data_IF_472089825364
#
_entry.id   IF_472089825364
#
_cell.length_a   1.000
_cell.length_b   1.000
_cell.length_c   1.000
_cell.angle_alpha   90.00
_cell.angle_beta   90.00
_cell.angle_gamma   90.00
#
_symmetry.space_group_name_H-M   'P 1'
#
loop_
_entity.id
_entity.type
_entity.pdbx_description
1 polymer ?
2 water ?
#
# COMPACT_ATOMS: atom_id res chain seq x y z
N UNK A 1 22.27 1.91 6.04
CA UNK A 1 20.96 1.22 5.98
C UNK A 1 21.07 -0.30 6.19
N UNK A 2 20.63 -0.74 7.37
CA UNK A 2 20.67 -2.14 7.75
C UNK A 2 19.26 -2.76 7.70
N UNK A 3 19.10 -3.94 8.30
CA UNK A 3 17.83 -4.63 8.34
C UNK A 3 16.78 -3.88 9.17
N UNK A 4 15.70 -4.56 9.52
CA UNK A 4 14.63 -3.98 10.33
C UNK A 4 13.77 -5.09 10.93
N UNK A 5 13.52 -5.01 12.22
CA UNK A 5 12.70 -6.00 12.90
C UNK A 5 11.31 -5.46 13.19
N UNK A 6 10.31 -6.13 12.62
CA UNK A 6 8.92 -5.76 12.77
C UNK A 6 8.19 -6.49 13.88
N UNK A 7 7.36 -5.76 14.61
CA UNK A 7 6.57 -6.33 15.69
C UNK A 7 5.08 -6.27 15.28
N UNK A 8 4.39 -7.41 15.33
CA UNK A 8 2.97 -7.41 14.96
C UNK A 8 2.20 -6.50 15.90
N UNK A 9 1.43 -5.57 15.35
CA UNK A 9 0.63 -4.65 16.17
C UNK A 9 -0.81 -5.11 16.33
N UNK A 10 -1.22 -6.09 15.53
CA UNK A 10 -2.59 -6.59 15.57
C UNK A 10 -2.78 -7.94 14.88
N UNK A 11 -3.96 -8.53 15.09
CA UNK A 11 -4.34 -9.81 14.50
C UNK A 11 -5.67 -9.60 13.78
N UNK A 12 -5.87 -10.27 12.65
CA UNK A 12 -7.11 -10.13 11.93
C UNK A 12 -7.99 -11.38 11.98
N UNK A 13 -9.23 -11.19 12.42
CA UNK A 13 -10.22 -12.27 12.51
C UNK A 13 -11.08 -12.25 11.24
N UNK A 14 -11.07 -13.37 10.51
CA UNK A 14 -11.78 -13.47 9.23
C UNK A 14 -12.40 -14.85 8.94
N UNK A 15 -13.55 -14.88 8.23
CA UNK A 15 -14.25 -16.12 7.87
C UNK A 15 -13.39 -17.14 7.09
N UNK A 16 -12.57 -16.63 6.19
CA UNK A 16 -11.71 -17.47 5.37
C UNK A 16 -10.55 -18.04 6.19
N UNK A 17 -10.62 -19.34 6.47
CA UNK A 17 -9.60 -20.03 7.28
C UNK A 17 -8.31 -20.32 6.53
N UNK A 18 -8.42 -20.56 5.23
CA UNK A 18 -7.25 -20.84 4.39
C UNK A 18 -7.32 -19.94 3.16
N UNK A 19 -6.24 -19.93 2.37
CA UNK A 19 -6.16 -19.12 1.16
C UNK A 19 -7.26 -19.43 0.15
N UNK A 20 -7.54 -20.72 -0.02
CA UNK A 20 -8.54 -21.21 -0.96
C UNK A 20 -9.94 -20.68 -0.69
N UNK A 21 -10.21 -20.31 0.55
CA UNK A 21 -11.51 -19.80 0.95
C UNK A 21 -11.77 -18.34 0.56
N UNK A 22 -10.71 -17.63 0.19
CA UNK A 22 -10.84 -16.25 -0.23
C UNK A 22 -11.28 -16.10 -1.70
N UNK A 23 -12.40 -15.40 -1.93
CA UNK A 23 -12.92 -15.18 -3.28
C UNK A 23 -11.98 -14.22 -3.99
N UNK A 24 -11.85 -14.36 -5.30
CA UNK A 24 -10.97 -13.47 -6.06
C UNK A 24 -11.58 -12.06 -6.15
N UNK A 25 -12.82 -11.90 -5.67
CA UNK A 25 -13.50 -10.61 -5.68
C UNK A 25 -14.23 -10.41 -4.36
N UNK A 26 -13.47 -10.10 -3.29
CA UNK A 26 -13.95 -9.87 -1.93
C UNK A 26 -14.98 -8.74 -1.73
N UNK A 27 -14.98 -7.76 -2.61
CA UNK A 27 -15.92 -6.64 -2.50
C UNK A 27 -17.37 -7.05 -2.79
N UNK A 28 -17.57 -8.19 -3.44
CA UNK A 28 -18.91 -8.68 -3.75
C UNK A 28 -19.55 -9.36 -2.54
N UNK A 29 -18.78 -10.25 -1.90
CA UNK A 29 -19.21 -10.99 -0.72
C UNK A 29 -19.38 -10.05 0.47
N UNK A 30 -20.61 -9.63 0.73
CA UNK A 30 -20.90 -8.69 1.82
C UNK A 30 -20.87 -9.27 3.25
N UNK A 31 -20.54 -10.54 3.37
CA UNK A 31 -20.48 -11.20 4.68
C UNK A 31 -19.06 -11.52 5.11
N UNK A 32 -18.14 -11.49 4.15
CA UNK A 32 -16.73 -11.75 4.44
C UNK A 32 -16.14 -10.56 5.17
N UNK A 33 -16.70 -10.27 6.34
CA UNK A 33 -16.27 -9.14 7.14
C UNK A 33 -15.17 -9.54 8.12
N UNK A 34 -14.45 -8.55 8.62
CA UNK A 34 -13.39 -8.84 9.57
C UNK A 34 -13.25 -7.85 10.70
N UNK A 35 -12.58 -8.30 11.75
CA UNK A 35 -12.32 -7.44 12.90
C UNK A 35 -10.82 -7.45 13.08
N UNK A 36 -10.23 -6.26 13.23
CA UNK A 36 -8.80 -6.19 13.48
C UNK A 36 -8.67 -5.95 14.97
N UNK A 37 -7.94 -6.84 15.64
CA UNK A 37 -7.73 -6.73 17.06
C UNK A 37 -6.31 -6.25 17.32
N UNK A 38 -6.20 -5.07 17.93
CA UNK A 38 -4.90 -4.47 18.25
C UNK A 38 -4.27 -5.13 19.48
N UNK A 39 -3.01 -5.52 19.35
CA UNK A 39 -2.28 -6.16 20.43
C UNK A 39 -1.56 -5.15 21.31
N UNK A 40 -1.28 -5.54 22.58
CA UNK A 40 -0.59 -4.71 23.57
C UNK A 40 0.88 -4.47 23.18
N UNK A 41 1.39 -3.24 23.42
CA UNK A 41 0.68 -2.12 24.03
C UNK A 41 0.20 -1.08 23.02
N UNK A 42 -0.22 -1.54 21.85
CA UNK A 42 -0.69 -0.64 20.80
C UNK A 42 -2.20 -0.41 20.85
N UNK A 43 -2.89 -1.27 21.59
CA UNK A 43 -4.34 -1.19 21.73
C UNK A 43 -4.84 -0.07 22.64
N UNK A 44 -4.28 1.13 22.48
CA UNK A 44 -4.67 2.28 23.29
C UNK A 44 -5.61 3.19 22.48
N UNK A 45 -6.63 3.77 23.12
CA UNK A 45 -7.58 4.66 22.44
C UNK A 45 -6.93 5.88 21.83
N UNK A 46 -5.75 6.22 22.32
CA UNK A 46 -5.02 7.37 21.80
C UNK A 46 -4.47 7.02 20.42
N UNK A 47 -4.02 5.76 20.27
CA UNK A 47 -3.46 5.24 19.02
C UNK A 47 -4.44 5.18 17.84
N UNK A 48 -5.74 5.25 18.11
CA UNK A 48 -6.74 5.20 17.05
C UNK A 48 -7.65 6.43 17.05
N UNK A 49 -7.27 7.45 17.82
CA UNK A 49 -8.08 8.68 17.91
C UNK A 49 -8.35 9.33 16.56
N UNK A 50 -9.62 9.33 16.18
CA UNK A 50 -10.00 9.91 14.92
C UNK A 50 -9.92 8.97 13.73
N UNK A 51 -9.65 7.69 13.97
CA UNK A 51 -9.54 6.73 12.88
C UNK A 51 -10.89 6.64 12.19
N UNK A 52 -11.95 6.80 12.98
CA UNK A 52 -13.32 6.74 12.46
C UNK A 52 -13.63 7.84 11.45
N UNK A 53 -12.69 8.75 11.27
CA UNK A 53 -12.83 9.85 10.31
C UNK A 53 -12.84 9.30 8.90
N UNK A 54 -11.81 8.53 8.57
CA UNK A 54 -11.65 7.95 7.25
C UNK A 54 -12.56 6.75 7.06
N UNK A 55 -12.97 6.50 5.83
CA UNK A 55 -13.86 5.38 5.54
C UNK A 55 -13.09 4.15 5.12
N UNK A 56 -11.88 4.34 4.62
CA UNK A 56 -11.08 3.22 4.17
C UNK A 56 -9.73 3.17 4.84
N UNK A 57 -9.19 1.97 4.97
CA UNK A 57 -7.91 1.78 5.63
C UNK A 57 -6.93 0.89 4.83
N UNK A 58 -5.65 0.97 5.19
CA UNK A 58 -4.62 0.12 4.58
C UNK A 58 -4.05 -0.75 5.69
N UNK A 59 -3.95 -2.03 5.40
CA UNK A 59 -3.38 -2.98 6.34
C UNK A 59 -2.13 -3.58 5.68
N UNK A 60 -0.99 -3.43 6.35
CA UNK A 60 0.25 -4.02 5.88
C UNK A 60 0.37 -5.27 6.76
N UNK A 61 0.15 -6.44 6.19
CA UNK A 61 0.17 -7.70 6.94
C UNK A 61 1.30 -8.66 6.57
N UNK A 62 1.26 -9.86 7.13
CA UNK A 62 2.27 -10.88 6.85
C UNK A 62 1.69 -11.95 5.92
N UNK A 63 2.42 -12.28 4.88
CA UNK A 63 1.95 -13.29 3.94
C UNK A 63 2.35 -14.70 4.33
N UNK A 86 6.48 -15.04 -14.57
CA UNK A 86 6.90 -13.66 -14.38
C UNK A 86 7.71 -13.45 -13.09
N UNK A 87 8.28 -12.26 -12.95
CA UNK A 87 9.09 -11.94 -11.77
C UNK A 87 8.28 -11.70 -10.50
N UNK A 88 8.92 -11.91 -9.36
CA UNK A 88 8.32 -11.72 -8.06
C UNK A 88 7.68 -10.34 -7.98
N UNK A 89 8.50 -9.32 -8.20
CA UNK A 89 8.07 -7.93 -8.16
C UNK A 89 7.00 -7.57 -9.20
N UNK A 90 6.85 -8.40 -10.23
CA UNK A 90 5.86 -8.18 -11.27
C UNK A 90 4.49 -8.76 -10.91
N UNK A 91 4.42 -9.48 -9.79
CA UNK A 91 3.16 -10.08 -9.35
C UNK A 91 2.83 -9.73 -7.90
N UNK A 92 1.83 -10.41 -7.35
CA UNK A 92 1.39 -10.21 -5.96
C UNK A 92 1.64 -11.47 -5.13
N UNK A 93 2.53 -12.33 -5.62
CA UNK A 93 2.88 -13.58 -4.97
C UNK A 93 3.26 -13.36 -3.52
N UNK A 94 3.25 -14.44 -2.73
CA UNK A 94 3.60 -14.37 -1.31
C UNK A 94 5.07 -14.66 -1.06
N UNK A 95 5.67 -15.54 -1.86
CA UNK A 95 7.08 -15.89 -1.73
C UNK A 95 7.93 -14.67 -2.11
N UNK A 96 8.18 -13.80 -1.16
CA UNK A 96 8.95 -12.59 -1.40
C UNK A 96 10.10 -12.42 -0.43
N UNK A 97 11.12 -11.62 -0.82
CA UNK A 97 12.28 -11.35 0.02
C UNK A 97 11.78 -10.79 1.35
N UNK A 98 10.63 -10.14 1.27
CA UNK A 98 9.94 -9.56 2.43
C UNK A 98 8.47 -9.87 2.16
N UNK A 99 7.91 -10.86 2.88
CA UNK A 99 6.51 -11.24 2.69
C UNK A 99 5.50 -10.21 3.18
N UNK A 100 5.72 -8.94 2.84
CA UNK A 100 4.81 -7.87 3.24
C UNK A 100 3.69 -7.62 2.25
N UNK A 101 2.47 -7.87 2.70
CA UNK A 101 1.32 -7.66 1.86
C UNK A 101 0.53 -6.45 2.25
N UNK A 102 -0.20 -5.91 1.27
CA UNK A 102 -1.07 -4.75 1.44
C UNK A 102 -2.51 -5.17 1.18
N UNK A 103 -3.43 -4.39 1.74
CA UNK A 103 -4.85 -4.67 1.59
C UNK A 103 -5.70 -3.49 2.08
N UNK A 104 -6.50 -2.93 1.18
CA UNK A 104 -7.37 -1.80 1.54
C UNK A 104 -8.76 -2.31 1.88
N UNK A 105 -9.14 -2.15 3.14
CA UNK A 105 -10.43 -2.61 3.61
C UNK A 105 -11.30 -1.43 4.03
N UNK A 106 -12.61 -1.67 4.11
CA UNK A 106 -13.58 -0.66 4.51
C UNK A 106 -13.68 -0.58 6.04
N UNK A 107 -13.64 0.62 6.59
CA UNK A 107 -13.74 0.79 8.03
C UNK A 107 -15.17 1.11 8.44
N UNK A 108 -15.79 0.15 9.11
CA UNK A 108 -17.17 0.29 9.56
C UNK A 108 -17.33 0.80 10.98
N UNK A 109 -16.42 0.43 11.87
CA UNK A 109 -16.54 0.84 13.25
C UNK A 109 -15.29 0.62 14.08
N UNK A 110 -14.83 1.68 14.76
CA UNK A 110 -13.67 1.59 15.65
C UNK A 110 -14.29 1.40 17.04
N UNK A 111 -14.20 0.18 17.58
CA UNK A 111 -14.78 -0.14 18.89
C UNK A 111 -13.78 -0.23 20.04
N UNK A 112 -14.01 0.55 21.10
CA UNK A 112 -13.18 0.57 22.30
C UNK A 112 -13.99 0.05 23.51
N UNK A 113 -13.54 -1.04 24.13
CA UNK A 113 -14.21 -1.66 25.28
C UNK A 113 -13.27 -2.43 26.22
N UNK A 114 -13.16 -1.95 27.46
CA UNK A 114 -12.33 -2.59 28.46
C UNK A 114 -10.93 -2.89 27.98
N UNK A 115 -10.28 -1.87 27.44
CA UNK A 115 -8.92 -2.04 26.97
C UNK A 115 -8.77 -2.92 25.75
N UNK A 116 -9.85 -3.14 25.03
CA UNK A 116 -9.84 -3.95 23.80
C UNK A 116 -10.22 -3.05 22.63
N UNK A 117 -9.38 -2.98 21.60
CA UNK A 117 -9.75 -2.16 20.45
C UNK A 117 -9.97 -3.06 19.24
N UNK A 118 -11.18 -2.96 18.71
CA UNK A 118 -11.57 -3.73 17.57
C UNK A 118 -11.95 -2.81 16.42
N UNK A 119 -11.26 -2.96 15.30
CA UNK A 119 -11.55 -2.19 14.10
C UNK A 119 -12.43 -3.13 13.29
N UNK A 120 -13.74 -2.87 13.32
CA UNK A 120 -14.68 -3.69 12.57
C UNK A 120 -14.62 -3.22 11.14
N UNK A 121 -14.00 -4.04 10.31
CA UNK A 121 -13.82 -3.71 8.90
C UNK A 121 -15.02 -4.07 8.05
N UNK A 122 -14.87 -3.90 6.73
CA UNK A 122 -15.91 -4.24 5.81
C UNK A 122 -15.57 -5.59 5.23
N UNK A 123 -15.62 -5.74 3.91
CA UNK A 123 -15.31 -7.00 3.25
C UNK A 123 -13.81 -7.16 3.06
N UNK A 124 -13.21 -8.12 3.76
CA UNK A 124 -11.77 -8.34 3.67
C UNK A 124 -11.36 -9.54 2.81
N UNK A 125 -10.04 -9.73 2.67
CA UNK A 125 -9.49 -10.83 1.88
C UNK A 125 -8.31 -11.55 2.55
N UNK A 126 -8.01 -11.18 3.80
CA UNK A 126 -6.90 -11.79 4.54
C UNK A 126 -7.40 -13.07 5.24
N UNK A 127 -6.57 -14.10 5.31
CA UNK A 127 -7.00 -15.32 5.97
C UNK A 127 -7.09 -15.11 7.48
N UNK A 128 -7.91 -15.91 8.14
CA UNK A 128 -8.12 -15.81 9.59
C UNK A 128 -6.82 -15.86 10.38
N UNK A 129 -6.70 -14.97 11.35
CA UNK A 129 -5.53 -14.92 12.22
C UNK A 129 -4.25 -14.24 11.74
N UNK A 130 -4.26 -13.71 10.51
CA UNK A 130 -3.10 -13.04 9.95
C UNK A 130 -2.58 -11.85 10.77
N UNK A 131 -1.24 -11.78 11.00
CA UNK A 131 -0.59 -10.71 11.75
C UNK A 131 -0.54 -9.39 10.97
N UNK A 132 -0.97 -8.31 11.61
CA UNK A 132 -0.95 -7.00 10.96
C UNK A 132 0.29 -6.24 11.41
N UNK A 133 1.00 -5.64 10.45
CA UNK A 133 2.20 -4.86 10.73
C UNK A 133 1.93 -3.38 10.83
N UNK A 134 0.95 -2.88 10.10
CA UNK A 134 0.65 -1.46 10.18
C UNK A 134 -0.76 -1.15 9.73
N UNK A 135 -1.31 -0.09 10.30
CA UNK A 135 -2.65 0.37 9.96
C UNK A 135 -2.56 1.83 9.60
N UNK A 136 -2.85 2.13 8.33
CA UNK A 136 -2.83 3.48 7.79
C UNK A 136 -4.18 3.84 7.22
N UNK A 137 -4.48 5.15 7.08
CA UNK A 137 -5.78 5.56 6.52
C UNK A 137 -5.59 5.59 5.00
N UNK A 138 -6.57 5.09 4.26
CA UNK A 138 -6.48 5.11 2.80
C UNK A 138 -6.90 6.50 2.33
N UNK A 139 -5.95 7.24 1.77
CA UNK A 139 -6.21 8.58 1.26
C UNK A 139 -6.31 8.52 -0.27
N UNK A 140 -7.47 8.94 -0.79
CA UNK A 140 -7.76 8.92 -2.23
C UNK A 140 -6.79 9.72 -3.10
N UNK A 141 -6.23 10.79 -2.57
CA UNK A 141 -5.30 11.58 -3.35
C UNK A 141 -4.11 10.72 -3.74
N UNK A 142 -3.26 10.44 -2.76
CA UNK A 142 -2.04 9.65 -2.94
C UNK A 142 -2.16 8.16 -3.25
N UNK A 143 -3.30 7.55 -2.93
CA UNK A 143 -3.45 6.11 -3.18
C UNK A 143 -4.26 5.71 -4.40
N UNK A 144 -5.19 6.56 -4.82
CA UNK A 144 -6.02 6.23 -5.98
C UNK A 144 -5.37 6.54 -7.32
N UNK A 145 -5.38 5.55 -8.21
CA UNK A 145 -4.82 5.67 -9.55
C UNK A 145 -5.61 4.71 -10.46
N UNK A 146 -6.87 5.09 -10.80
CA UNK A 146 -7.83 4.35 -11.63
C UNK A 146 -7.41 3.84 -13.01
N UNK A 147 -6.75 4.67 -13.81
CA UNK A 147 -6.33 4.29 -15.16
C UNK A 147 -5.08 3.38 -15.22
N UNK A 148 -4.65 2.90 -14.05
CA UNK A 148 -3.48 2.03 -13.93
C UNK A 148 -3.56 0.85 -14.88
N UNK A 149 -2.73 0.89 -15.94
CA UNK A 149 -2.68 -0.13 -16.98
C UNK A 149 -1.91 -1.42 -16.71
N UNK A 150 -2.00 -2.35 -17.65
CA UNK A 150 -1.35 -3.66 -17.56
C UNK A 150 -0.74 -4.07 -18.91
N UNK A 151 -1.06 -5.29 -19.36
CA UNK A 151 -0.58 -5.83 -20.64
C UNK A 151 -1.33 -5.23 -21.82
N UNK A 159 -18.99 -14.78 -15.16
CA UNK A 159 -19.09 -16.19 -14.76
C UNK A 159 -19.89 -16.32 -13.47
N UNK A 160 -20.99 -15.58 -13.35
CA UNK A 160 -21.83 -15.65 -12.15
C UNK A 160 -22.58 -17.00 -12.16
N UNK A 161 -22.39 -17.77 -11.09
CA UNK A 161 -23.02 -19.08 -10.98
C UNK A 161 -24.19 -19.10 -9.99
N UNK A 162 -25.21 -19.91 -10.30
CA UNK A 162 -26.37 -20.04 -9.41
C UNK A 162 -26.03 -21.01 -8.28
N UNK A 163 -26.50 -20.69 -7.08
CA UNK A 163 -26.21 -21.54 -5.93
C UNK A 163 -27.43 -22.31 -5.40
N UNK A 164 -27.29 -23.64 -5.36
CA UNK A 164 -28.37 -24.50 -4.87
C UNK A 164 -27.90 -25.36 -3.68
N UNK A 165 -28.78 -25.56 -2.71
CA UNK A 165 -28.48 -26.38 -1.55
C UNK A 165 -29.35 -27.65 -1.59
N UNK A 166 -28.76 -28.82 -1.31
CA UNK A 166 -29.53 -30.06 -1.27
C UNK A 166 -30.40 -29.93 -0.02
N UNK A 167 -31.39 -30.79 0.13
CA UNK A 167 -32.28 -30.70 1.29
C UNK A 167 -31.54 -30.83 2.62
N UNK A 168 -30.57 -31.76 2.68
CA UNK A 168 -29.75 -31.94 3.87
C UNK A 168 -28.95 -30.66 4.14
N UNK A 169 -28.53 -29.99 3.08
CA UNK A 169 -27.78 -28.75 3.19
C UNK A 169 -28.68 -27.67 3.74
N UNK A 170 -29.85 -27.49 3.12
CA UNK A 170 -30.80 -26.47 3.55
C UNK A 170 -31.05 -26.57 5.05
N UNK A 171 -31.06 -27.82 5.55
CA UNK A 171 -31.30 -28.11 6.96
C UNK A 171 -30.09 -27.71 7.84
N UNK A 172 -28.89 -28.12 7.41
CA UNK A 172 -27.65 -27.82 8.13
C UNK A 172 -27.36 -26.33 8.22
N UNK A 173 -27.62 -25.60 7.14
CA UNK A 173 -27.41 -24.15 7.10
C UNK A 173 -28.41 -23.47 8.06
N UNK A 174 -29.64 -23.97 8.06
CA UNK A 174 -30.71 -23.43 8.91
C UNK A 174 -30.39 -23.50 10.39
N UNK A 175 -29.79 -24.61 10.79
CA UNK A 175 -29.42 -24.84 12.20
C UNK A 175 -28.34 -23.86 12.66
N UNK A 176 -27.48 -23.46 11.73
CA UNK A 176 -26.40 -22.52 12.01
C UNK A 176 -26.79 -21.06 11.82
N UNK A 177 -27.96 -20.81 11.22
CA UNK A 177 -28.43 -19.45 10.96
C UNK A 177 -28.69 -18.71 12.28
N UNK A 178 -28.76 -19.48 13.38
CA UNK A 178 -28.98 -18.93 14.72
C UNK A 178 -27.70 -18.30 15.27
N UNK A 179 -26.61 -19.05 15.18
CA UNK A 179 -25.30 -18.59 15.65
C UNK A 179 -24.69 -17.60 14.66
N UNK A 180 -24.49 -18.05 13.42
CA UNK A 180 -23.92 -17.22 12.37
C UNK A 180 -24.99 -16.80 11.36
N UNK A 181 -25.71 -15.69 11.64
CA UNK A 181 -26.75 -15.21 10.73
C UNK A 181 -26.17 -14.79 9.39
N UNK A 182 -26.90 -15.12 8.32
CA UNK A 182 -26.52 -14.83 6.93
C UNK A 182 -25.49 -15.81 6.40
N UNK A 183 -25.35 -16.93 7.08
CA UNK A 183 -24.41 -17.98 6.69
C UNK A 183 -24.78 -18.53 5.32
N UNK A 184 -26.06 -18.44 4.98
CA UNK A 184 -26.55 -18.93 3.69
C UNK A 184 -26.07 -18.03 2.55
N UNK A 185 -26.38 -16.74 2.62
CA UNK A 185 -25.95 -15.82 1.56
C UNK A 185 -24.43 -15.62 1.58
N UNK A 186 -23.79 -16.04 2.67
CA UNK A 186 -22.34 -15.93 2.77
C UNK A 186 -21.73 -16.83 1.71
N UNK A 187 -22.56 -17.72 1.17
CA UNK A 187 -22.11 -18.58 0.10
C UNK A 187 -22.45 -17.95 -1.27
N UNK A 188 -21.60 -16.97 -1.59
CA UNK A 188 -21.59 -16.19 -2.81
C UNK A 188 -20.14 -16.42 -3.26
N UNK A 189 -19.44 -17.24 -2.47
CA UNK A 189 -18.05 -17.61 -2.69
C UNK A 189 -18.08 -18.71 -3.72
N UNK A 190 -18.91 -19.72 -3.45
CA UNK A 190 -19.08 -20.85 -4.35
C UNK A 190 -19.64 -20.30 -5.67
N UNK A 191 -20.20 -19.10 -5.60
CA UNK A 191 -20.77 -18.39 -6.74
C UNK A 191 -19.66 -17.87 -7.68
N UNK A 192 -18.45 -18.41 -7.52
CA UNK A 192 -17.25 -18.05 -8.32
C UNK A 192 -16.35 -19.31 -8.35
N UNK A 206 -16.14 -37.66 -9.22
CA UNK A 206 -17.05 -36.79 -9.94
C UNK A 206 -16.78 -35.30 -9.63
N UNK A 207 -17.42 -34.78 -8.60
CA UNK A 207 -17.25 -33.37 -8.21
C UNK A 207 -17.74 -33.08 -6.79
N UNK A 208 -16.87 -33.33 -5.81
CA UNK A 208 -17.18 -33.07 -4.41
C UNK A 208 -16.02 -32.29 -3.78
N UNK A 209 -15.99 -30.99 -4.06
CA UNK A 209 -14.97 -30.08 -3.55
C UNK A 209 -15.24 -29.66 -2.12
N UNK A 210 -14.19 -29.23 -1.42
CA UNK A 210 -14.33 -28.80 -0.04
C UNK A 210 -13.81 -27.40 0.21
N UNK A 211 -14.51 -26.66 1.06
CA UNK A 211 -14.11 -25.31 1.42
C UNK A 211 -14.42 -24.97 2.86
N UNK A 212 -13.39 -24.58 3.60
CA UNK A 212 -13.54 -24.23 5.01
C UNK A 212 -13.91 -22.77 5.21
N UNK A 213 -15.08 -22.56 5.79
CA UNK A 213 -15.56 -21.21 6.09
C UNK A 213 -15.90 -21.25 7.57
N UNK A 214 -15.31 -20.36 8.36
CA UNK A 214 -15.52 -20.35 9.80
C UNK A 214 -15.13 -21.71 10.39
N UNK A 215 -15.80 -22.09 11.48
CA UNK A 215 -15.71 -23.47 12.00
C UNK A 215 -16.21 -24.61 11.11
N UNK A 216 -16.93 -24.25 10.04
CA UNK A 216 -17.52 -25.20 9.09
C UNK A 216 -16.63 -25.65 7.94
N UNK A 217 -17.08 -26.70 7.25
CA UNK A 217 -16.41 -27.29 6.10
C UNK A 217 -17.53 -27.58 5.11
N UNK A 218 -17.75 -26.64 4.19
CA UNK A 218 -18.82 -26.77 3.18
C UNK A 218 -18.45 -27.57 1.93
N UNK A 219 -19.09 -28.71 1.74
CA UNK A 219 -18.81 -29.57 0.58
C UNK A 219 -19.83 -29.42 -0.55
N UNK A 220 -19.33 -29.29 -1.77
CA UNK A 220 -20.19 -29.14 -2.94
C UNK A 220 -19.59 -29.85 -4.16
N UNK A 224 -23.79 -23.63 -12.15
CA UNK A 224 -24.62 -24.05 -11.02
C UNK A 224 -24.04 -25.23 -10.23
N UNK A 225 -23.80 -25.00 -8.94
CA UNK A 225 -23.26 -26.03 -8.07
C UNK A 225 -24.18 -26.35 -6.89
N UNK A 226 -24.22 -27.61 -6.49
CA UNK A 226 -25.05 -28.02 -5.36
C UNK A 226 -24.22 -28.23 -4.12
N UNK A 227 -24.57 -27.56 -3.03
CA UNK A 227 -23.83 -27.77 -1.78
C UNK A 227 -24.49 -28.92 -1.00
N UNK A 228 -23.66 -29.92 -0.68
CA UNK A 228 -24.13 -31.10 0.01
C UNK A 228 -24.29 -31.02 1.51
N UNK A 229 -23.19 -31.08 2.26
CA UNK A 229 -23.30 -31.04 3.71
C UNK A 229 -22.45 -30.01 4.44
N UNK A 230 -23.11 -29.22 5.29
CA UNK A 230 -22.44 -28.21 6.10
C UNK A 230 -22.18 -28.88 7.45
N UNK A 231 -20.92 -28.91 7.88
CA UNK A 231 -20.55 -29.55 9.14
C UNK A 231 -19.33 -28.96 9.87
N UNK B 1 2.61 -16.60 15.94
CA UNK B 1 3.03 -15.39 15.20
C UNK B 1 4.04 -14.54 15.97
N UNK B 2 5.29 -14.56 15.51
CA UNK B 2 6.38 -13.82 16.13
C UNK B 2 6.78 -12.61 15.27
N UNK B 3 7.92 -12.01 15.58
CA UNK B 3 8.44 -10.85 14.84
C UNK B 3 8.76 -11.20 13.38
N UNK B 4 9.50 -10.31 12.72
CA UNK B 4 9.91 -10.52 11.33
C UNK B 4 11.06 -9.58 11.00
N UNK B 5 12.11 -10.14 10.40
CA UNK B 5 13.27 -9.33 10.03
C UNK B 5 13.30 -9.07 8.52
N UNK B 6 13.27 -7.79 8.17
CA UNK B 6 13.26 -7.33 6.79
C UNK B 6 14.64 -7.00 6.26
N UNK B 7 14.87 -7.37 5.01
CA UNK B 7 16.13 -7.07 4.35
C UNK B 7 15.86 -6.10 3.19
N UNK B 8 16.57 -4.97 3.16
CA UNK B 8 16.35 -3.99 2.08
C UNK B 8 16.67 -4.64 0.75
N UNK B 9 15.74 -4.56 -0.20
CA UNK B 9 15.95 -5.15 -1.52
C UNK B 9 16.44 -4.12 -2.54
N UNK B 10 16.33 -2.84 -2.19
CA UNK B 10 16.73 -1.75 -3.10
C UNK B 10 16.91 -0.41 -2.41
N UNK B 11 17.50 0.53 -3.15
CA UNK B 11 17.74 1.90 -2.68
C UNK B 11 17.11 2.85 -3.68
N UNK B 12 16.55 3.95 -3.21
CA UNK B 12 15.93 4.91 -4.12
C UNK B 12 16.74 6.21 -4.25
N UNK B 13 17.06 6.56 -5.49
CA UNK B 13 17.81 7.79 -5.81
C UNK B 13 16.79 8.87 -6.20
N UNK B 14 16.79 9.97 -5.45
CA UNK B 14 15.84 11.06 -5.66
C UNK B 14 16.39 12.47 -5.41
N UNK B 15 15.89 13.48 -6.15
CA UNK B 15 16.32 14.89 -6.04
C UNK B 15 16.20 15.47 -4.62
N UNK B 16 15.12 15.13 -3.94
CA UNK B 16 14.85 15.60 -2.59
C UNK B 16 15.79 14.94 -1.58
N UNK B 17 16.75 15.71 -1.06
CA UNK B 17 17.74 15.21 -0.11
C UNK B 17 17.21 15.05 1.31
N UNK B 18 16.27 15.91 1.69
CA UNK B 18 15.67 15.86 3.02
C UNK B 18 14.15 15.90 2.85
N UNK B 19 13.43 15.69 3.95
CA UNK B 19 11.97 15.69 3.93
C UNK B 19 11.36 17.01 3.46
N UNK B 20 11.96 18.12 3.89
CA UNK B 20 11.50 19.47 3.56
C UNK B 20 11.51 19.75 2.06
N UNK B 21 12.37 19.05 1.33
CA UNK B 21 12.50 19.22 -0.11
C UNK B 21 11.37 18.59 -0.93
N UNK B 22 10.60 17.71 -0.30
CA UNK B 22 9.49 17.06 -0.97
C UNK B 22 8.22 17.92 -1.00
N UNK B 23 7.69 18.17 -2.22
CA UNK B 23 6.49 18.97 -2.41
C UNK B 23 5.30 18.16 -1.90
N UNK B 24 4.29 18.83 -1.37
CA UNK B 24 3.12 18.12 -0.87
C UNK B 24 2.30 17.56 -2.04
N UNK B 25 2.69 17.90 -3.27
CA UNK B 25 2.00 17.42 -4.47
C UNK B 25 3.03 17.03 -5.53
N UNK B 26 3.70 15.89 -5.34
CA UNK B 26 4.73 15.34 -6.22
C UNK B 26 4.32 15.05 -7.68
N UNK B 27 3.04 14.81 -7.92
CA UNK B 27 2.57 14.54 -9.28
C UNK B 27 2.65 15.75 -10.21
N UNK B 28 2.74 16.95 -9.64
CA UNK B 28 2.84 18.18 -10.42
C UNK B 28 4.26 18.39 -10.95
N UNK B 29 5.24 18.25 -10.05
CA UNK B 29 6.67 18.42 -10.36
C UNK B 29 7.14 17.29 -11.28
N UNK B 30 7.20 17.55 -12.59
CA UNK B 30 7.59 16.54 -13.56
C UNK B 30 9.09 16.21 -13.64
N UNK B 31 9.88 16.83 -12.78
CA UNK B 31 11.33 16.58 -12.77
C UNK B 31 11.77 15.80 -11.54
N UNK B 32 10.89 15.73 -10.55
CA UNK B 32 11.19 15.00 -9.33
C UNK B 32 11.10 13.51 -9.62
N UNK B 33 11.93 13.06 -10.55
CA UNK B 33 11.96 11.67 -10.95
C UNK B 33 12.92 10.85 -10.09
N UNK B 34 12.75 9.54 -10.11
CA UNK B 34 13.64 8.68 -9.33
C UNK B 34 14.03 7.40 -10.03
N UNK B 35 15.10 6.79 -9.53
CA UNK B 35 15.56 5.52 -10.05
C UNK B 35 15.63 4.60 -8.85
N UNK B 36 15.08 3.40 -8.98
CA UNK B 36 15.15 2.43 -7.89
C UNK B 36 16.24 1.46 -8.29
N UNK B 37 17.24 1.33 -7.42
CA UNK B 37 18.35 0.44 -7.68
C UNK B 37 18.22 -0.80 -6.81
N UNK B 38 18.06 -1.95 -7.47
CA UNK B 38 17.92 -3.24 -6.79
C UNK B 38 19.25 -3.76 -6.26
N UNK B 39 19.28 -4.12 -4.99
CA UNK B 39 20.49 -4.63 -4.35
C UNK B 39 20.62 -6.13 -4.48
N UNK B 40 21.86 -6.64 -4.40
CA UNK B 40 22.18 -8.07 -4.49
C UNK B 40 21.63 -8.86 -3.30
N UNK B 41 21.13 -10.07 -3.54
CA UNK B 41 21.04 -10.75 -4.84
C UNK B 41 19.66 -10.68 -5.49
N UNK B 42 18.97 -9.56 -5.29
CA UNK B 42 17.63 -9.39 -5.84
C UNK B 42 17.64 -8.72 -7.20
N UNK B 43 18.77 -8.13 -7.56
CA UNK B 43 18.94 -7.45 -8.84
C UNK B 43 19.10 -8.37 -10.05
N UNK B 44 18.27 -9.40 -10.13
CA UNK B 44 18.32 -10.36 -11.23
C UNK B 44 17.19 -10.05 -12.23
N UNK B 45 17.46 -10.20 -13.54
CA UNK B 45 16.46 -9.92 -14.58
C UNK B 45 15.23 -10.80 -14.46
N UNK B 46 15.39 -11.93 -13.80
CA UNK B 46 14.27 -12.85 -13.62
C UNK B 46 13.29 -12.24 -12.60
N UNK B 47 13.83 -11.58 -11.59
CA UNK B 47 13.05 -10.92 -10.53
C UNK B 47 12.17 -9.73 -11.00
N UNK B 48 12.43 -9.21 -12.19
CA UNK B 48 11.64 -8.10 -12.71
C UNK B 48 11.02 -8.42 -14.06
N UNK B 49 11.05 -9.70 -14.45
CA UNK B 49 10.50 -10.13 -15.75
C UNK B 49 9.04 -9.76 -15.93
N UNK B 50 8.79 -8.86 -16.89
CA UNK B 50 7.44 -8.43 -17.15
C UNK B 50 6.98 -7.26 -16.30
N UNK B 51 7.86 -6.67 -15.51
CA UNK B 51 7.50 -5.54 -14.66
C UNK B 51 7.05 -4.38 -15.54
N UNK B 52 7.67 -4.29 -16.72
CA UNK B 52 7.37 -3.24 -17.69
C UNK B 52 5.94 -3.30 -18.21
N UNK B 53 5.22 -4.35 -17.83
CA UNK B 53 3.82 -4.53 -18.22
C UNK B 53 2.95 -3.47 -17.59
N UNK B 54 3.04 -3.37 -16.26
CA UNK B 54 2.26 -2.41 -15.50
C UNK B 54 2.84 -1.01 -15.62
N UNK B 55 1.98 -0.02 -15.50
CA UNK B 55 2.42 1.36 -15.61
C UNK B 55 2.72 1.98 -14.26
N UNK B 56 2.12 1.42 -13.21
CA UNK B 56 2.34 1.96 -11.88
C UNK B 56 2.84 0.90 -10.92
N UNK B 57 3.58 1.34 -9.91
CA UNK B 57 4.16 0.45 -8.94
C UNK B 57 3.93 0.87 -7.48
N UNK B 58 4.10 -0.06 -6.55
CA UNK B 58 4.00 0.22 -5.12
C UNK B 58 5.36 -0.05 -4.51
N UNK B 59 5.84 0.91 -3.72
CA UNK B 59 7.11 0.76 -3.03
C UNK B 59 6.84 0.80 -1.53
N UNK B 60 7.22 -0.26 -0.84
CA UNK B 60 7.08 -0.29 0.61
C UNK B 60 8.50 0.03 1.09
N UNK B 61 8.69 1.24 1.63
CA UNK B 61 10.02 1.70 2.05
C UNK B 61 10.18 1.89 3.56
N UNK B 62 11.32 2.43 3.97
CA UNK B 62 11.59 2.69 5.38
C UNK B 62 11.44 4.18 5.66
N UNK B 63 10.73 4.53 6.72
CA UNK B 63 10.54 5.93 7.07
C UNK B 63 11.63 6.46 7.99
N UNK B 86 -4.10 13.66 16.66
CA UNK B 86 -4.72 12.40 16.29
C UNK B 86 -3.83 11.19 16.51
N UNK B 87 -4.40 10.00 16.36
CA UNK B 87 -3.66 8.77 16.54
C UNK B 87 -2.69 8.43 15.42
N UNK B 88 -1.67 7.66 15.76
CA UNK B 88 -0.65 7.23 14.80
C UNK B 88 -1.31 6.61 13.59
N UNK B 89 -2.14 5.59 13.84
CA UNK B 89 -2.85 4.87 12.79
C UNK B 89 -3.84 5.72 12.00
N UNK B 90 -4.22 6.86 12.56
CA UNK B 90 -5.16 7.79 11.91
C UNK B 90 -4.45 8.76 10.95
N UNK B 91 -3.12 8.72 10.93
CA UNK B 91 -2.33 9.61 10.08
C UNK B 91 -1.31 8.84 9.25
N UNK B 92 -0.40 9.59 8.59
CA UNK B 92 0.66 9.01 7.76
C UNK B 92 2.03 9.32 8.36
N UNK B 93 2.04 9.65 9.66
CA UNK B 93 3.26 9.97 10.39
C UNK B 93 4.34 8.90 10.21
N UNK B 94 5.58 9.26 10.51
CA UNK B 94 6.70 8.33 10.38
C UNK B 94 6.98 7.56 11.68
N UNK B 95 6.77 8.21 12.82
CA UNK B 95 6.99 7.59 14.12
C UNK B 95 5.94 6.50 14.34
N UNK B 96 6.22 5.30 13.85
CA UNK B 96 5.29 4.18 13.98
C UNK B 96 5.93 2.95 14.59
N UNK B 97 5.11 2.04 15.15
CA UNK B 97 5.60 0.81 15.76
C UNK B 97 6.41 0.06 14.71
N UNK B 98 6.04 0.29 13.46
CA UNK B 98 6.72 -0.28 12.29
C UNK B 98 6.77 0.87 11.28
N UNK B 99 7.95 1.50 11.11
CA UNK B 99 8.10 2.62 10.19
C UNK B 99 8.00 2.24 8.70
N UNK B 100 6.99 1.45 8.37
CA UNK B 100 6.78 1.03 6.99
C UNK B 100 5.88 1.97 6.20
N UNK B 101 6.46 2.60 5.19
CA UNK B 101 5.70 3.50 4.36
C UNK B 101 5.41 2.93 3.00
N UNK B 102 4.35 3.47 2.40
CA UNK B 102 3.91 3.08 1.07
C UNK B 102 4.01 4.29 0.15
N UNK B 103 4.08 4.00 -1.15
CA UNK B 103 4.19 5.05 -2.15
C UNK B 103 4.00 4.49 -3.56
N UNK B 104 2.98 5.00 -4.27
CA UNK B 104 2.71 4.55 -5.62
C UNK B 104 3.37 5.49 -6.63
N UNK B 105 4.36 4.98 -7.34
CA UNK B 105 5.08 5.76 -8.32
C UNK B 105 4.81 5.25 -9.75
N UNK B 106 5.09 6.10 -10.73
CA UNK B 106 4.90 5.77 -12.14
C UNK B 106 6.15 5.04 -12.67
N UNK B 107 5.93 3.93 -13.37
CA UNK B 107 7.04 3.16 -13.92
C UNK B 107 7.28 3.54 -15.38
N UNK B 108 8.41 4.19 -15.62
CA UNK B 108 8.77 4.64 -16.96
C UNK B 108 9.69 3.70 -17.72
N UNK B 109 10.57 3.01 -17.01
CA UNK B 109 11.50 2.12 -17.69
C UNK B 109 12.24 1.16 -16.76
N UNK B 110 12.19 -0.12 -17.08
CA UNK B 110 12.91 -1.13 -16.32
C UNK B 110 14.21 -1.35 -17.10
N UNK B 111 15.32 -0.85 -16.58
CA UNK B 111 16.61 -0.95 -17.25
C UNK B 111 17.56 -2.01 -16.69
N UNK B 112 18.01 -2.93 -17.56
CA UNK B 112 18.95 -3.99 -17.20
C UNK B 112 20.29 -3.79 -17.95
N UNK B 113 21.38 -3.60 -17.20
CA UNK B 113 22.73 -3.39 -17.77
C UNK B 113 23.87 -3.85 -16.87
N UNK B 114 24.63 -4.85 -17.34
CA UNK B 114 25.77 -5.37 -16.60
C UNK B 114 25.45 -5.71 -15.16
N UNK B 115 24.39 -6.49 -14.97
CA UNK B 115 24.01 -6.91 -13.63
C UNK B 115 23.49 -5.80 -12.74
N UNK B 116 23.07 -4.70 -13.35
CA UNK B 116 22.53 -3.55 -12.62
C UNK B 116 21.06 -3.37 -13.07
N UNK B 117 20.13 -3.39 -12.12
CA UNK B 117 18.74 -3.17 -12.51
C UNK B 117 18.25 -1.85 -11.93
N UNK B 118 17.83 -0.98 -12.85
CA UNK B 118 17.32 0.33 -12.49
C UNK B 118 15.88 0.47 -12.95
N UNK B 119 14.99 0.75 -12.00
CA UNK B 119 13.58 0.97 -12.29
C UNK B 119 13.48 2.48 -12.35
N UNK B 120 13.45 3.02 -13.57
CA UNK B 120 13.34 4.46 -13.74
C UNK B 120 11.89 4.82 -13.54
N UNK B 121 11.61 5.42 -12.39
CA UNK B 121 10.25 5.79 -12.03
C UNK B 121 9.82 7.13 -12.63
N UNK B 122 8.63 7.58 -12.22
CA UNK B 122 8.11 8.84 -12.69
C UNK B 122 8.37 9.84 -11.58
N UNK B 123 7.36 10.62 -11.19
CA UNK B 123 7.50 11.61 -10.13
C UNK B 123 7.34 10.99 -8.75
N UNK B 124 8.41 10.97 -7.97
CA UNK B 124 8.36 10.36 -6.65
C UNK B 124 8.30 11.35 -5.48
N UNK B 125 8.21 10.81 -4.27
CA UNK B 125 8.15 11.63 -3.06
C UNK B 125 9.04 11.12 -1.91
N UNK B 126 9.84 10.10 -2.18
CA UNK B 126 10.73 9.54 -1.17
C UNK B 126 12.05 10.32 -1.14
N UNK B 127 12.63 10.53 0.03
CA UNK B 127 13.89 11.26 0.10
C UNK B 127 15.03 10.42 -0.49
N UNK B 128 16.07 11.09 -0.96
CA UNK B 128 17.23 10.44 -1.57
C UNK B 128 17.84 9.35 -0.68
N UNK B 129 18.15 8.21 -1.28
CA UNK B 129 18.76 7.10 -0.55
C UNK B 129 17.90 6.18 0.30
N UNK B 130 16.59 6.43 0.36
CA UNK B 130 15.68 5.61 1.16
C UNK B 130 15.66 4.12 0.78
N UNK B 131 15.73 3.22 1.79
CA UNK B 131 15.72 1.77 1.60
C UNK B 131 14.33 1.25 1.21
N UNK B 132 14.27 0.44 0.15
CA UNK B 132 13.01 -0.12 -0.31
C UNK B 132 12.90 -1.54 0.24
N UNK B 133 11.73 -1.87 0.78
CA UNK B 133 11.47 -3.20 1.33
C UNK B 133 10.74 -4.10 0.36
N UNK B 134 9.91 -3.54 -0.51
CA UNK B 134 9.20 -4.38 -1.48
C UNK B 134 8.75 -3.57 -2.66
N UNK B 135 8.66 -4.26 -3.80
CA UNK B 135 8.20 -3.65 -5.03
C UNK B 135 7.09 -4.50 -5.58
N UNK B 136 5.89 -3.92 -5.63
CA UNK B 136 4.69 -4.58 -6.12
C UNK B 136 4.10 -3.80 -7.28
N UNK B 137 3.27 -4.44 -8.12
CA UNK B 137 2.66 -3.72 -9.24
C UNK B 137 1.39 -3.10 -8.71
N UNK B 138 1.10 -1.85 -9.07
CA UNK B 138 -0.13 -1.20 -8.62
C UNK B 138 -1.28 -1.67 -9.50
N UNK B 139 -2.21 -2.42 -8.92
CA UNK B 139 -3.37 -2.92 -9.66
C UNK B 139 -4.59 -2.08 -9.31
N UNK B 140 -5.18 -1.47 -10.34
CA UNK B 140 -6.35 -0.60 -10.18
C UNK B 140 -7.58 -1.23 -9.53
N UNK B 141 -7.76 -2.52 -9.74
CA UNK B 141 -8.91 -3.19 -9.14
C UNK B 141 -8.82 -3.08 -7.62
N UNK B 142 -7.89 -3.84 -7.05
CA UNK B 142 -7.68 -3.91 -5.61
C UNK B 142 -7.10 -2.68 -4.90
N UNK B 143 -6.42 -1.79 -5.63
CA UNK B 143 -5.81 -0.63 -4.98
C UNK B 143 -6.56 0.69 -5.13
N UNK B 144 -7.34 0.84 -6.20
CA UNK B 144 -8.05 2.10 -6.41
C UNK B 144 -9.39 2.19 -5.68
N UNK B 145 -9.59 3.30 -4.96
CA UNK B 145 -10.80 3.56 -4.21
C UNK B 145 -10.97 5.09 -4.14
N UNK B 146 -11.38 5.70 -5.26
CA UNK B 146 -11.60 7.14 -5.48
C UNK B 146 -12.48 7.94 -4.51
N UNK B 147 -13.65 7.39 -4.16
CA UNK B 147 -14.58 8.09 -3.26
C UNK B 147 -14.20 8.03 -1.77
N UNK B 148 -12.99 7.53 -1.49
CA UNK B 148 -12.47 7.41 -0.11
C UNK B 148 -12.59 8.72 0.65
N UNK B 149 -13.54 8.75 1.59
CA UNK B 149 -13.84 9.91 2.42
C UNK B 149 -12.94 10.22 3.61
N UNK B 150 -13.20 11.36 4.25
CA UNK B 150 -12.44 11.82 5.42
C UNK B 150 -13.37 12.43 6.49
N UNK B 151 -13.04 13.65 6.93
CA UNK B 151 -13.82 14.37 7.94
C UNK B 151 -15.10 14.95 7.34
N UNK B 159 -3.21 27.91 -4.45
CA UNK B 159 -2.10 28.70 -3.94
C UNK B 159 -0.90 28.62 -4.88
N UNK B 160 -1.16 28.68 -6.19
CA UNK B 160 -0.07 28.60 -7.17
C UNK B 160 0.72 29.92 -7.13
N UNK B 161 2.02 29.82 -6.89
CA UNK B 161 2.87 31.00 -6.81
C UNK B 161 3.78 31.18 -8.03
N UNK B 162 4.03 32.44 -8.39
CA UNK B 162 4.91 32.74 -9.52
C UNK B 162 6.37 32.64 -9.08
N UNK B 163 7.21 32.08 -9.94
CA UNK B 163 8.63 31.93 -9.61
C UNK B 163 9.56 32.86 -10.38
N UNK B 164 10.33 33.67 -9.64
CA UNK B 164 11.28 34.60 -10.22
C UNK B 164 12.71 34.35 -9.73
N UNK B 165 13.69 34.48 -10.64
CA UNK B 165 15.10 34.30 -10.28
C UNK B 165 15.81 35.66 -10.37
N UNK B 166 16.67 35.96 -9.40
CA UNK B 166 17.44 37.20 -9.44
C UNK B 166 18.44 36.99 -10.55
N UNK B 167 19.12 38.05 -11.00
CA UNK B 167 20.08 37.91 -12.09
C UNK B 167 21.21 36.93 -11.77
N UNK B 168 21.70 36.99 -10.53
CA UNK B 168 22.75 36.08 -10.07
C UNK B 168 22.21 34.65 -10.11
N UNK B 169 20.94 34.48 -9.80
CA UNK B 169 20.31 33.17 -9.82
C UNK B 169 20.19 32.67 -11.25
N UNK B 170 19.65 33.51 -12.14
CA UNK B 170 19.49 33.14 -13.53
C UNK B 170 20.82 32.62 -14.10
N UNK B 171 21.92 33.21 -13.64
CA UNK B 171 23.27 32.84 -14.07
C UNK B 171 23.70 31.48 -13.51
N UNK B 172 23.51 31.30 -12.20
CA UNK B 172 23.86 30.06 -11.49
C UNK B 172 23.09 28.85 -12.02
N UNK B 173 21.80 29.04 -12.29
CA UNK B 173 20.95 27.97 -12.81
C UNK B 173 21.42 27.59 -14.22
N UNK B 174 21.76 28.61 -15.01
CA UNK B 174 22.23 28.43 -16.40
C UNK B 174 23.49 27.57 -16.48
N UNK B 175 24.40 27.78 -15.55
CA UNK B 175 25.67 27.04 -15.51
C UNK B 175 25.45 25.56 -15.23
N UNK B 176 24.41 25.26 -14.45
CA UNK B 176 24.06 23.90 -14.10
C UNK B 176 23.10 23.23 -15.09
N UNK B 177 22.55 24.01 -16.01
CA UNK B 177 21.61 23.49 -17.00
C UNK B 177 22.30 22.48 -17.93
N UNK B 178 23.63 22.49 -17.92
CA UNK B 178 24.45 21.59 -18.72
C UNK B 178 24.48 20.19 -18.12
N UNK B 179 24.76 20.12 -16.82
CA UNK B 179 24.82 18.86 -16.08
C UNK B 179 23.41 18.34 -15.81
N UNK B 180 22.62 19.14 -15.08
CA UNK B 180 21.25 18.79 -14.73
C UNK B 180 20.25 19.60 -15.56
N UNK B 181 19.91 19.12 -16.77
CA UNK B 181 18.95 19.82 -17.63
C UNK B 181 17.56 19.87 -16.99
N UNK B 182 16.90 21.02 -17.14
CA UNK B 182 15.57 21.30 -16.61
C UNK B 182 15.61 21.64 -15.13
N UNK B 183 16.80 21.98 -14.64
CA UNK B 183 17.00 22.35 -13.25
C UNK B 183 16.19 23.60 -12.91
N UNK B 184 15.93 24.41 -13.93
CA UNK B 184 15.17 25.64 -13.76
C UNK B 184 13.70 25.33 -13.47
N UNK B 185 13.03 24.63 -14.39
CA UNK B 185 11.63 24.28 -14.20
C UNK B 185 11.44 23.29 -13.05
N UNK B 186 12.54 22.67 -12.58
CA UNK B 186 12.47 21.74 -11.46
C UNK B 186 12.06 22.54 -10.24
N UNK B 187 12.16 23.85 -10.34
CA UNK B 187 11.74 24.71 -9.26
C UNK B 187 10.26 25.15 -9.49
N UNK B 188 9.41 24.16 -9.18
CA UNK B 188 7.95 24.24 -9.21
C UNK B 188 7.64 23.81 -7.78
N UNK B 189 8.70 23.57 -7.02
CA UNK B 189 8.64 23.17 -5.62
C UNK B 189 8.39 24.44 -4.85
N UNK B 190 9.24 25.44 -5.10
CA UNK B 190 9.12 26.74 -4.44
C UNK B 190 7.76 27.33 -4.83
N UNK B 191 7.18 26.78 -5.90
CA UNK B 191 5.88 27.20 -6.41
C UNK B 191 4.74 26.70 -5.49
N UNK B 192 5.10 26.29 -4.26
CA UNK B 192 4.17 25.79 -3.23
C UNK B 192 4.80 26.15 -1.85
N UNK B 206 14.27 38.79 7.54
CA UNK B 206 13.23 39.06 6.55
C UNK B 206 12.65 37.77 5.97
N UNK B 207 13.26 37.26 4.89
CA UNK B 207 12.78 36.03 4.24
C UNK B 207 13.82 35.41 3.31
N UNK B 208 14.72 34.61 3.89
CA UNK B 208 15.75 33.92 3.13
C UNK B 208 15.79 32.44 3.54
N UNK B 209 14.83 31.68 3.00
CA UNK B 209 14.68 30.25 3.28
C UNK B 209 15.65 29.43 2.47
N UNK B 210 15.92 28.21 2.93
CA UNK B 210 16.84 27.33 2.23
C UNK B 210 16.24 25.97 1.91
N UNK B 211 16.58 25.45 0.74
CA UNK B 211 16.09 24.13 0.32
C UNK B 211 17.12 23.38 -0.50
N UNK B 212 17.47 22.18 -0.04
CA UNK B 212 18.44 21.34 -0.71
C UNK B 212 17.81 20.48 -1.79
N UNK B 213 18.24 20.68 -3.02
CA UNK B 213 17.76 19.90 -4.15
C UNK B 213 19.04 19.40 -4.81
N UNK B 214 19.16 18.08 -4.97
CA UNK B 214 20.37 17.48 -5.54
C UNK B 214 21.59 17.90 -4.70
N UNK B 215 22.73 18.06 -5.38
CA UNK B 215 23.94 18.61 -4.76
C UNK B 215 23.85 20.09 -4.38
N UNK B 216 22.81 20.77 -4.87
CA UNK B 216 22.59 22.20 -4.64
C UNK B 216 21.85 22.57 -3.35
N UNK B 217 21.89 23.87 -3.05
CA UNK B 217 21.22 24.45 -1.88
C UNK B 217 20.61 25.75 -2.39
N UNK B 218 19.35 25.70 -2.80
CA UNK B 218 18.64 26.87 -3.36
C UNK B 218 18.02 27.81 -2.32
N UNK B 219 18.56 29.04 -2.24
CA UNK B 219 18.05 30.02 -1.28
C UNK B 219 17.10 31.04 -1.90
N UNK B 220 15.98 31.28 -1.21
CA UNK B 220 14.97 32.22 -1.68
C UNK B 220 14.32 32.96 -0.51
N UNK B 224 4.49 35.05 -4.90
CA UNK B 224 5.71 35.24 -5.68
C UNK B 224 6.99 35.31 -4.83
N UNK B 225 7.92 34.39 -5.10
CA UNK B 225 9.18 34.37 -4.37
C UNK B 225 10.38 34.52 -5.30
N UNK B 226 11.43 35.17 -4.82
CA UNK B 226 12.64 35.36 -5.63
C UNK B 226 13.74 34.43 -5.17
N UNK B 227 14.29 33.64 -6.08
CA UNK B 227 15.38 32.76 -5.69
C UNK B 227 16.71 33.51 -5.87
N UNK B 228 17.49 33.56 -4.80
CA UNK B 228 18.75 34.28 -4.79
C UNK B 228 19.95 33.58 -5.37
N UNK B 229 20.55 32.65 -4.63
CA UNK B 229 21.74 31.98 -5.14
C UNK B 229 21.71 30.45 -5.13
N UNK B 230 22.01 29.87 -6.29
CA UNK B 230 22.08 28.43 -6.45
C UNK B 230 23.56 28.07 -6.26
N UNK B 231 23.85 27.16 -5.32
CA UNK B 231 25.23 26.78 -5.03
C UNK B 231 25.43 25.35 -4.50
#
# INVERSE_FOLDING_TARGET
>A
MNDLTLSPIAIIHTPYKEKFSVPRQPNLVEDGVGIVELLPPYNSPEAVRGLEQFSHLWLIFQMDQIQQGKWQPTVRPPRLGGNQRVGVFASRATHRPNPLGMSKVELRQVECINGNIFLHLGAVDLVDGTPIFDIKPYIAYADSEPNAQSSFAQEKLPVKMTVEFTEQAKSAVKKREEKRPHLSRFIRQVLEQDPRPAYQQGKPSDRIYGMSLYEFNVKWRIKAGTVNCVEVIEIEKDKLEHHHHHH
>B
MNDLTLSPIAIIHTPYKEKFSVPRQPNLVEDGVGIVELLPPYNSPEAVRGLEQFSHLWLIFQMDQIQQGKWQPTVRPPRLGGNQRVGVFASRATHRPNPLGMSKVELRQVECINGNIFLHLGAVDLVDGTPIFDIKPYIAYADSEPNAQSSFAQEKLPVKMTVEFTEQAKSAVKKREEKRPHLSRFIRQVLEQDPRPAYQQGKPSDRIYGMSLYEFNVKWRIKAGTVNCVEVIEIEKDKLEHHHHHH
#
